data_IF_951188917856
#
_entry.id   IF_951188917856
#
_cell.length_a   1.000
_cell.length_b   1.000
_cell.length_c   1.000
_cell.angle_alpha   90.00
_cell.angle_beta   90.00
_cell.angle_gamma   90.00
#
_symmetry.space_group_name_H-M   'P 1'
#
loop_
_entity.id
_entity.type
_entity.pdbx_description
1 polymer ?
#
# COMPACT_ATOMS: atom_id res chain seq x y z
N UNK A 1 -5.75 -7.33 -26.23
CA UNK A 1 -4.76 -6.92 -24.96
C UNK A 1 -5.28 -5.59 -24.10
N UNK A 2 -5.39 -5.31 -23.47
CA UNK A 2 -5.43 -4.09 -22.69
C UNK A 2 -4.19 -2.87 -22.74
N UNK A 3 -4.49 -1.36 -22.81
CA UNK A 3 -3.74 -0.20 -23.19
C UNK A 3 -3.04 -0.53 -21.82
N UNK A 4 -3.31 -0.99 -20.56
CA UNK A 4 -2.67 -1.38 -19.11
C UNK A 4 -1.42 -1.62 -19.53
N UNK A 5 -1.70 -3.85 -20.19
CA UNK A 5 -0.57 -4.42 -20.31
C UNK A 5 0.29 -3.70 -21.55
N UNK A 6 -0.40 -2.45 -22.05
CA UNK A 6 1.04 -2.42 -23.10
C UNK A 6 2.17 -1.49 -22.95
N UNK A 7 1.67 -0.72 -21.58
CA UNK A 7 2.16 -0.14 -21.43
C UNK A 7 3.25 -0.40 -19.85
N UNK A 8 2.87 -1.27 -19.75
CA UNK A 8 3.45 -2.27 -18.66
C UNK A 8 4.61 -3.32 -19.25
N UNK A 9 4.44 -3.81 -20.20
CA UNK A 9 5.33 -4.50 -21.41
C UNK A 9 6.50 -3.12 -22.12
N UNK A 10 6.26 -2.18 -22.11
CA UNK A 10 6.79 -1.29 -22.86
C UNK A 10 7.64 -0.77 -21.33
N UNK A 11 7.45 -0.51 -20.04
CA UNK A 11 8.12 -0.18 -18.74
C UNK A 11 8.85 -1.39 -18.72
N UNK A 12 8.72 -2.98 -19.27
CA UNK A 12 9.55 -3.85 -18.78
C UNK A 12 11.25 -3.51 -19.92
N UNK A 13 10.48 -3.53 -21.05
CA UNK A 13 11.19 -3.16 -22.07
C UNK A 13 12.47 -2.15 -21.50
N UNK A 14 12.13 -1.54 -21.06
CA UNK A 14 13.31 0.05 -21.26
C UNK A 14 13.60 -0.21 -19.34
N UNK A 15 13.35 -0.85 -18.59
CA UNK A 15 13.93 -1.02 -17.39
C UNK A 15 14.88 -1.78 -17.23
N UNK A 16 14.61 -3.31 -18.32
CA UNK A 16 15.69 -4.46 -18.17
C UNK A 16 17.23 -4.34 -18.18
N UNK A 17 17.12 -4.11 -19.51
CA UNK A 17 18.70 -3.67 -20.11
C UNK A 17 19.39 -2.67 -18.96
N UNK A 18 18.66 -1.55 -18.27
CA UNK A 18 19.36 -0.88 -17.48
C UNK A 18 19.55 -1.56 -16.13
N UNK A 19 19.14 -2.90 -15.81
CA UNK A 19 19.39 -3.74 -14.31
C UNK A 19 20.29 -4.68 -14.85
N UNK A 20 20.14 -4.78 -16.20
CA UNK A 20 21.16 -5.87 -16.83
C UNK A 20 22.52 -5.62 -16.32
N UNK A 21 22.77 -4.24 -17.00
CA UNK A 21 23.90 -3.54 -16.82
C UNK A 21 24.81 -3.36 -15.40
N UNK A 22 24.47 -3.71 -14.32
CA UNK A 22 24.37 -3.70 -13.46
C UNK A 22 24.43 -2.82 -12.62
N UNK A 23 23.14 -1.43 -13.08
CA UNK A 23 23.16 -0.27 -12.63
C UNK A 23 22.73 -0.45 -11.02
N UNK A 24 23.03 0.64 -10.07
CA UNK A 24 22.65 0.09 -8.99
C UNK A 24 21.36 0.98 -8.44
N UNK A 25 21.00 2.27 -9.51
CA UNK A 25 20.28 3.49 -8.91
C UNK A 25 19.42 3.39 -10.80
N UNK A 26 18.09 3.11 -10.55
CA UNK A 26 17.29 3.38 -11.30
C UNK A 26 16.47 4.13 -11.29
N UNK A 27 16.68 5.51 -11.54
CA UNK A 27 15.38 6.86 -11.52
C UNK A 27 14.12 6.33 -12.50
N UNK A 28 12.56 6.57 -11.57
CA UNK A 28 11.57 6.38 -12.36
C UNK A 28 10.90 7.52 -13.19
N UNK A 29 11.68 8.69 -12.86
CA UNK A 29 11.80 9.73 -13.65
C UNK A 29 12.34 9.10 -15.79
N UNK A 30 13.52 8.90 -15.26
CA UNK A 30 14.28 8.80 -16.61
C UNK A 30 13.47 7.39 -17.55
N UNK A 31 12.91 6.20 -16.76
CA UNK A 31 12.52 5.44 -17.61
C UNK A 31 11.01 5.80 -17.96
N UNK A 32 10.08 6.90 -17.00
CA UNK A 32 9.04 7.27 -17.69
C UNK A 32 8.98 8.10 -18.68
N UNK A 33 10.37 9.25 -18.65
CA UNK A 33 10.52 10.03 -19.76
C UNK A 33 11.03 9.38 -21.10
N UNK A 34 11.51 7.95 -20.88
CA UNK A 34 11.89 7.49 -22.33
C UNK A 34 10.59 6.37 -22.97
N UNK A 35 9.62 5.84 -21.80
CA UNK A 35 8.49 5.16 -22.42
C UNK A 35 7.52 6.53 -22.90
N UNK A 36 7.57 7.68 -22.38
CA UNK A 36 7.07 8.77 -22.83
C UNK A 36 7.34 8.91 -24.32
N UNK A 37 8.41 9.17 -24.84
CA UNK A 37 9.37 9.60 -26.04
C UNK A 37 8.62 7.92 -26.91
N UNK A 38 8.81 6.97 -26.68
CA UNK A 38 8.07 5.74 -27.58
C UNK A 38 6.84 6.14 -27.57
N UNK A 39 5.76 7.01 -27.09
CA UNK A 39 4.41 6.33 -27.31
C UNK A 39 4.45 7.93 -28.18
N UNK A 40 5.04 9.37 -28.07
CA UNK A 40 4.89 10.16 -28.52
C UNK A 40 6.21 10.44 -28.93
N UNK A 41 6.96 9.92 -30.29
CA UNK A 41 8.29 10.23 -30.58
C UNK A 41 8.63 11.98 -30.90
N UNK A 42 6.95 11.68 -31.51
CA UNK A 42 7.59 13.21 -32.55
C UNK A 42 6.96 14.76 -31.48
N UNK A 43 6.65 14.30 -30.44
CA UNK A 43 6.25 15.24 -29.21
C UNK A 43 5.30 16.59 -29.73
N UNK A 44 4.05 15.70 -30.35
CA UNK A 44 3.17 16.29 -31.13
C UNK A 44 1.89 16.75 -29.67
N UNK A 45 1.65 16.14 -28.79
CA UNK A 45 0.67 16.77 -27.56
C UNK A 45 0.95 17.22 -27.01
N UNK A 46 -0.40 18.14 -26.40
CA UNK A 46 -0.20 19.08 -25.66
C UNK A 46 0.49 19.09 -23.91
N UNK A 47 1.21 19.90 -24.11
CA UNK A 47 2.02 20.14 -23.23
C UNK A 47 1.34 19.69 -21.71
N UNK A 48 0.27 20.14 -21.52
CA UNK A 48 -0.72 19.64 -20.23
C UNK A 48 -1.20 18.03 -20.38
N UNK A 49 -1.09 17.59 -21.50
CA UNK A 49 -1.72 15.99 -21.57
C UNK A 49 -0.22 15.08 -21.34
N UNK A 50 0.74 15.73 -21.74
CA UNK A 50 2.13 15.10 -21.12
C UNK A 50 2.98 15.38 -20.02
N UNK A 51 2.38 16.45 -19.36
CA UNK A 51 2.82 16.59 -18.18
C UNK A 51 1.57 15.02 -17.10
N UNK A 52 0.43 15.05 -17.73
CA UNK A 52 -0.28 14.18 -16.94
C UNK A 52 -0.16 12.85 -17.55
N UNK A 53 -0.01 12.50 -18.72
CA UNK A 53 0.69 11.42 -19.05
C UNK A 53 2.51 10.72 -18.47
N UNK A 54 2.95 11.49 -18.17
CA UNK A 54 4.68 11.49 -17.35
C UNK A 54 3.80 11.30 -15.93
N UNK A 55 3.24 11.88 -15.30
CA UNK A 55 2.81 11.65 -14.05
C UNK A 55 2.14 10.26 -13.95
N UNK A 56 1.53 9.80 -14.72
CA UNK A 56 0.90 8.31 -14.91
C UNK A 56 1.75 7.30 -14.92
N UNK A 57 2.47 7.67 -16.08
CA UNK A 57 3.67 6.71 -16.32
C UNK A 57 4.99 6.91 -15.21
N UNK A 58 5.22 7.68 -14.58
CA UNK A 58 6.41 7.71 -13.29
C UNK A 58 5.52 6.71 -12.00
N UNK A 59 4.19 6.54 -12.14
CA UNK A 59 3.28 6.49 -11.08
C UNK A 59 3.55 4.95 -11.45
N UNK A 60 3.29 4.07 -12.79
CA UNK A 60 3.38 3.06 -13.05
C UNK A 60 4.63 2.13 -13.15
N UNK A 61 5.71 3.17 -13.54
CA UNK A 61 7.37 2.51 -12.90
C UNK A 61 7.36 1.84 -11.68
N UNK A 62 6.81 3.21 -10.78
CA UNK A 62 7.41 3.37 -9.62
C UNK A 62 6.64 1.55 -8.74
N UNK A 63 5.62 1.70 -9.22
CA UNK A 63 4.74 0.61 -8.89
C UNK A 63 5.33 -0.75 -9.78
N UNK A 64 6.00 -0.95 -10.88
CA UNK A 64 6.66 -1.93 -11.34
C UNK A 64 8.05 -2.05 -10.73
N UNK A 65 8.99 -0.65 -10.45
CA UNK A 65 10.34 -1.12 -9.62
C UNK A 65 10.09 -1.39 -8.33
N UNK A 66 9.01 -1.22 -7.64
CA UNK A 66 8.75 -1.19 -5.92
C UNK A 66 8.34 -3.02 -6.64
N UNK A 67 7.62 -3.80 -6.92
CA UNK A 67 7.04 -5.14 -7.23
C UNK A 67 8.66 -5.81 -7.63
N UNK A 68 9.47 -5.48 -8.22
CA UNK A 68 10.41 -6.13 -8.86
C UNK A 68 11.70 -5.79 -7.68
N UNK A 69 11.78 -5.13 -7.59
CA UNK A 69 13.49 -4.40 -6.96
C UNK A 69 13.30 -3.67 -5.50
N UNK A 70 12.30 -3.36 -5.41
CA UNK A 70 11.99 -2.98 -3.72
C UNK A 70 12.20 -3.73 -2.62
N UNK A 71 12.95 -3.78 -1.75
CA UNK A 71 12.95 -5.24 -0.14
C UNK A 71 11.65 -5.27 0.20
N UNK A 72 10.90 -4.36 0.42
CA UNK A 72 9.43 -3.78 0.75
C UNK A 72 8.54 -4.75 0.24
N UNK A 73 8.36 -4.28 -1.12
CA UNK A 73 7.31 -4.92 -1.96
C UNK A 73 7.56 -6.34 -2.45
N UNK A 74 8.78 -6.77 -2.69
CA UNK A 74 9.23 -8.31 -2.53
C UNK A 74 8.65 -8.89 -1.02
N UNK A 75 9.39 -8.16 -0.18
CA UNK A 75 8.59 -9.00 0.97
C UNK A 75 7.53 -9.05 1.44
N UNK A 76 6.84 -8.09 0.88
CA UNK A 76 5.03 -8.07 0.44
C UNK A 76 4.26 -9.18 0.00
N UNK A 77 5.60 -9.43 -1.02
CA UNK A 77 5.30 -10.73 -1.99
C UNK A 77 5.46 -12.13 -1.60
N UNK A 78 6.79 -12.00 -0.63
CA UNK A 78 7.39 -13.24 0.28
C UNK A 78 6.82 -12.94 1.95
N UNK A 79 5.96 -12.33 2.29
CA UNK A 79 5.43 -12.00 3.02
C UNK A 79 4.02 -13.12 3.14
N UNK A 80 3.50 -13.62 2.11
CA UNK A 80 2.56 -14.49 1.18
C UNK A 80 3.62 -15.63 2.03
N UNK A 81 4.48 -15.53 2.24
CA UNK A 81 5.52 -17.13 2.36
C UNK A 81 6.30 -17.27 3.82
N UNK A 82 6.41 -16.38 4.83
CA UNK A 82 7.15 -16.96 5.63
C UNK A 82 7.65 -15.69 6.81
N UNK A 83 6.35 -15.04 7.83
CA UNK A 83 7.05 -15.55 9.53
C UNK A 83 8.74 -14.96 9.57
N UNK A 84 8.47 -13.44 9.92
CA UNK A 84 9.17 -12.52 11.20
C UNK A 84 9.10 -11.30 11.26
N UNK A 85 8.45 -10.84 12.77
CA UNK A 85 8.83 -9.82 13.25
C UNK A 85 7.61 -9.85 14.25
N UNK A 86 7.58 -9.78 15.44
CA UNK A 86 6.24 -9.98 16.21
C UNK A 86 5.59 -8.85 16.74
N UNK A 87 6.15 -7.45 15.71
CA UNK A 87 5.36 -6.24 16.21
C UNK A 87 4.89 -5.48 14.50
N UNK A 88 5.87 -5.67 13.70
CA UNK A 88 5.75 -5.16 11.94
C UNK A 88 4.59 -5.27 11.67
N UNK A 89 4.07 -6.66 11.47
CA UNK A 89 2.52 -6.81 11.05
C UNK A 89 1.12 -6.72 11.86
N UNK A 90 1.89 -6.63 12.91
CA UNK A 90 0.25 -6.23 14.11
C UNK A 90 0.22 -4.87 14.74
N UNK A 91 1.61 -3.66 14.38
CA UNK A 91 0.78 -2.80 15.03
C UNK A 91 0.80 -1.80 13.46
N UNK A 92 -0.41 -1.09 13.37
CA UNK A 92 -1.02 -0.22 12.57
C UNK A 92 0.12 1.31 12.53
N UNK A 93 0.36 1.66 11.00
CA UNK A 93 0.79 2.88 11.75
C UNK A 93 0.85 4.42 11.99
N UNK A 94 -1.49 3.88 12.14
CA UNK A 94 -1.85 5.54 12.84
C UNK A 94 -3.34 5.02 13.31
N UNK A 95 -3.07 5.43 14.47
CA UNK A 95 -3.92 5.20 14.82
C UNK A 95 -5.21 6.28 16.08
N UNK A 96 -6.47 6.02 15.77
CA UNK A 96 -7.34 7.15 16.10
C UNK A 96 -7.39 7.42 17.49
N UNK A 97 -7.22 8.80 17.84
CA UNK A 97 -6.78 9.20 19.45
C UNK A 97 -7.87 10.56 19.23
N UNK A 98 -8.72 10.63 20.20
CA UNK A 98 -9.27 12.22 20.88
C UNK A 98 -8.29 13.02 21.35
N UNK A 99 -8.73 14.60 20.91
CA UNK A 99 -7.64 16.16 20.58
C UNK A 99 -8.67 16.90 20.99
N UNK A 100 -8.15 17.86 21.85
CA UNK A 100 -8.95 19.34 21.38
C UNK A 100 -8.78 19.89 20.77
N UNK A 101 -9.07 20.46 20.13
CA UNK A 101 -8.93 21.30 18.72
C UNK A 101 -9.79 22.74 18.86
N UNK A 102 -9.56 24.06 19.15
CA UNK A 102 -10.68 24.99 18.94
C UNK A 102 -11.55 24.73 19.68
N UNK A 103 -11.51 23.94 20.86
CA UNK A 103 -12.20 23.97 22.42
C UNK A 103 -12.97 22.78 22.31
N UNK A 104 -12.84 22.22 21.13
CA UNK A 104 -14.13 20.82 20.55
C UNK A 104 -13.28 19.64 20.56
N UNK A 105 -13.78 18.45 20.82
CA UNK A 105 -12.84 16.81 21.06
C UNK A 105 -13.27 16.52 19.93
N UNK A 106 -12.12 16.27 19.39
CA UNK A 106 -11.91 15.70 17.72
C UNK A 106 -11.38 14.11 17.61
N UNK A 107 -11.60 13.37 16.89
CA UNK A 107 -10.98 12.49 16.65
C UNK A 107 -10.20 12.61 15.34
N UNK A 108 -8.65 12.48 16.10
CA UNK A 108 -7.72 12.26 14.84
C UNK A 108 -6.92 11.23 14.78
N UNK A 109 -6.24 11.40 13.27
CA UNK A 109 -5.43 9.60 13.30
C UNK A 109 -3.66 10.14 13.46
N UNK A 110 -3.43 9.27 14.59
CA UNK A 110 -2.22 10.05 15.10
C UNK A 110 -1.09 8.82 14.84
N UNK A 111 0.07 8.98 14.27
CA UNK A 111 1.06 8.29 13.99
C UNK A 111 1.70 7.90 15.25
N UNK A 112 1.46 6.53 15.21
CA UNK A 112 2.49 5.27 16.79
C UNK A 112 3.41 5.69 17.09
N UNK A 113 4.30 6.61 16.90
CA UNK A 113 5.53 7.35 17.16
C UNK A 113 5.39 8.55 18.17
N UNK A 114 4.31 9.16 18.00
CA UNK A 114 3.23 10.25 18.63
C UNK A 114 2.16 9.52 19.68
N UNK A 115 2.22 8.55 20.16
CA UNK A 115 1.29 8.36 21.35
C UNK A 115 1.72 7.96 22.30
N UNK A 116 1.10 8.90 23.54
CA UNK A 116 1.64 8.65 24.57
C UNK A 116 1.16 7.43 25.04
N UNK A 117 1.46 7.02 26.36
CA UNK A 117 1.13 6.23 27.13
C UNK A 117 -0.63 5.99 27.29
N UNK A 118 -0.93 6.86 27.74
CA UNK A 118 -2.21 7.23 28.12
C UNK A 118 -3.24 6.63 26.74
N UNK A 119 -3.14 7.39 25.38
CA UNK A 119 -3.69 7.06 24.41
C UNK A 119 -3.14 5.59 23.70
N UNK A 120 -2.19 4.93 23.60
CA UNK A 120 -2.08 3.68 24.14
C UNK A 120 -2.72 3.07 25.11
N UNK A 121 -2.96 2.97 26.31
CA UNK A 121 -3.67 1.80 26.70
C UNK A 121 -5.22 2.18 26.72
N UNK A 122 -5.87 3.66 26.11
CA UNK A 122 -7.22 3.28 25.84
C UNK A 122 -7.45 3.01 24.40
N UNK A 123 -6.05 2.87 23.61
CA UNK A 123 -6.46 2.17 22.10
C UNK A 123 -6.33 0.56 22.38
N UNK A 124 -5.43 0.24 23.33
CA UNK A 124 -5.16 -1.30 23.83
C UNK A 124 -6.73 -2.15 24.37
N UNK A 125 -7.48 -1.05 25.29
CA UNK A 125 -8.63 -1.66 26.00
C UNK A 125 -10.16 -1.49 24.72
N UNK A 126 -9.85 -0.32 24.15
CA UNK A 126 -10.71 -0.13 22.57
C UNK A 126 -10.60 -1.41 22.27
N UNK A 127 -9.55 -1.99 21.46
CA UNK A 127 -9.19 -3.29 21.00
C UNK A 127 -9.74 -4.49 21.70
N UNK A 128 -9.24 -4.96 22.78
CA UNK A 128 -9.62 -5.89 23.66
C UNK A 128 -11.47 -6.11 23.53
N UNK A 129 -11.87 -4.92 23.73
CA UNK A 129 -13.87 -4.88 23.93
C UNK A 129 -14.13 -5.08 22.36
N UNK A 130 -13.60 -4.29 21.07
CA UNK A 130 -13.74 -5.18 20.01
C UNK A 130 -13.45 -6.51 19.61
N UNK A 131 -12.72 -7.24 20.42
CA UNK A 131 -11.92 -9.17 20.36
C UNK A 131 -12.84 -9.57 20.67
N UNK A 132 -13.68 -9.16 21.70
CA UNK A 132 -14.29 -9.86 22.92
C UNK A 132 -15.72 -9.96 22.18
N UNK A 133 -16.20 -8.99 21.47
CA UNK A 133 -17.87 -8.76 20.58
C UNK A 133 -17.38 -9.58 19.64
N UNK A 134 -16.11 -9.53 18.56
CA UNK A 134 -15.91 -10.65 17.67
C UNK A 134 -16.29 -11.82 18.02
N UNK A 135 -14.99 -12.12 18.83
CA UNK A 135 -15.44 -13.84 19.72
C UNK A 135 -17.21 -14.16 19.87
N UNK A 136 -17.93 -13.39 20.59
CA UNK A 136 -18.95 -13.57 21.25
C UNK A 136 -20.30 -13.50 19.73
N UNK A 137 -19.54 -12.68 18.79
CA UNK A 137 -20.81 -12.83 17.63
C UNK A 137 -20.22 -14.76 16.89
N UNK A 138 -18.93 -14.85 16.72
CA UNK A 138 -18.55 -16.10 15.96
C UNK A 138 -19.28 -17.39 16.72
N UNK A 139 -19.26 -17.32 18.10
CA UNK A 139 -19.58 -18.55 18.82
C UNK A 139 -21.15 -18.35 18.55
N UNK A 140 -21.79 -16.95 19.05
CA UNK A 140 -23.24 -16.90 18.63
C UNK A 140 -23.65 -17.80 17.15
N UNK A 141 -22.93 -17.11 16.09
CA UNK A 141 -23.22 -17.94 14.89
C UNK A 141 -23.03 -19.27 14.60
N UNK A 142 -22.05 -19.91 15.47
CA UNK A 142 -21.64 -21.52 15.05
C UNK A 142 -22.85 -22.26 15.65
N UNK A 143 -23.35 -21.62 17.08
CA UNK A 143 -24.21 -21.69 18.16
C UNK A 143 -25.18 -21.85 17.29
N UNK A 144 -25.46 -21.18 16.62
CA UNK A 144 -26.90 -20.92 15.38
C UNK A 144 -27.15 -21.79 14.38
N UNK A 145 -26.07 -22.06 13.81
CA UNK A 145 -26.13 -23.06 12.59
C UNK A 145 -26.00 -24.34 13.01
N UNK A 146 -25.60 -25.01 14.24
CA UNK A 146 -25.63 -26.09 14.96
C UNK A 146 -26.91 -26.42 15.06
N UNK A 147 -26.91 -25.24 15.91
CA UNK A 147 -29.27 -25.62 16.49
C UNK A 147 -30.11 -25.76 15.09
N UNK A 148 -29.31 -24.85 13.76
CA UNK A 148 -30.45 -24.89 13.30
C UNK A 148 -30.00 -26.54 12.36
N UNK A 149 -28.84 -27.08 12.01
CA UNK A 149 -28.82 -28.25 11.54
C UNK A 149 -29.54 -29.21 12.84
N UNK A 150 -29.28 -28.97 13.82
CA UNK A 150 -30.54 -30.40 14.81
C UNK A 150 -31.57 -30.26 14.61
N UNK A 151 -32.29 -29.24 14.27
CA UNK A 151 -33.75 -28.72 14.22
C UNK A 151 -34.43 -29.53 12.47
#
# INVERSE_FOLDING_TARGET
MSIHHQIEALIADVARPIVENGVQIVSPAYIADEVDRRIDPDGIAPTEKTYATRMYLRHEVRKFLARNYDPVERTRADAIEAQTDLFADVLQDYYPVKRHIGGEEVLVYTRREYLNHTDATRLAERMKRGGESLIKHAEALLAYVIDREAA
#
